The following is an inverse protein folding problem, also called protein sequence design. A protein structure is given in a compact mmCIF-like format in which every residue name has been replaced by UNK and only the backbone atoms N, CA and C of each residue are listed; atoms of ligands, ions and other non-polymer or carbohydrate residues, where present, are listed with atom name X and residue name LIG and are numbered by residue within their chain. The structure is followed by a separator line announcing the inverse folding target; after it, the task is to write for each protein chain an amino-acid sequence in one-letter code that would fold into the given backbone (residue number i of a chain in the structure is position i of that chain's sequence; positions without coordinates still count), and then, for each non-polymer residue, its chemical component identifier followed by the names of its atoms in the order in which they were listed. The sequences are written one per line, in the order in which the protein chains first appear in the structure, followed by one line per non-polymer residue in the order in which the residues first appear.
data_IF_326179433515
#
_entry.id   IF_326179433515
#
_cell.length_a   1.000
_cell.length_b   1.000
_cell.length_c   1.000
_cell.angle_alpha   90.00
_cell.angle_beta   90.00
_cell.angle_gamma   90.00
#
_symmetry.space_group_name_H-M   'P 1'
#
loop_
_entity.id
_entity.type
_entity.pdbx_description
1 polymer ?
#
# COMPACT_ATOMS: atom_id res chain seq x y z
N UNK A 1 7.41 -45.07 -19.28
CA UNK A 1 6.09 -45.03 -18.88
C UNK A 1 6.14 -44.47 -17.56
N UNK A 2 6.57 -44.84 -16.33
CA UNK A 2 6.93 -44.46 -15.02
C UNK A 2 7.69 -43.19 -14.75
N UNK A 3 8.70 -43.05 -15.60
CA UNK A 3 9.79 -41.91 -15.28
C UNK A 3 9.07 -40.63 -16.05
N UNK A 4 8.30 -40.98 -16.85
CA UNK A 4 7.64 -39.72 -17.74
C UNK A 4 6.79 -39.14 -16.99
N UNK A 5 5.80 -39.92 -16.39
CA UNK A 5 4.70 -39.33 -15.34
C UNK A 5 5.51 -38.85 -14.13
N UNK A 6 6.58 -38.63 -13.81
CA UNK A 6 7.02 -38.48 -13.27
C UNK A 6 6.97 -36.97 -12.95
N UNK A 7 7.79 -36.98 -14.32
CA UNK A 7 8.50 -35.48 -14.99
C UNK A 7 7.66 -34.43 -15.07
N UNK A 8 5.95 -35.32 -15.16
CA UNK A 8 5.23 -34.15 -15.31
C UNK A 8 4.22 -33.83 -13.88
N UNK A 9 4.29 -34.44 -13.25
CA UNK A 9 4.26 -34.22 -11.17
C UNK A 9 4.73 -33.35 -10.93
N UNK A 10 6.02 -33.27 -11.29
CA UNK A 10 6.77 -32.68 -10.90
C UNK A 10 7.12 -31.04 -11.80
N UNK A 11 6.93 -31.33 -12.97
CA UNK A 11 6.88 -29.84 -13.55
C UNK A 11 5.31 -29.38 -13.58
N UNK A 12 4.41 -29.87 -12.91
CA UNK A 12 2.83 -28.84 -12.29
C UNK A 12 3.04 -28.20 -11.14
N UNK A 13 4.22 -29.06 -10.32
CA UNK A 13 4.10 -28.52 -8.48
C UNK A 13 4.98 -27.08 -8.92
N UNK A 14 5.91 -26.62 -9.69
CA UNK A 14 6.45 -25.19 -10.37
C UNK A 14 5.60 -24.42 -10.95
N UNK A 15 4.20 -24.75 -11.44
CA UNK A 15 3.57 -23.73 -11.45
C UNK A 15 3.05 -22.56 -11.04
N UNK A 16 3.27 -23.20 -9.83
CA UNK A 16 2.03 -22.16 -8.29
C UNK A 16 3.01 -21.17 -8.68
N UNK A 17 2.90 -19.73 -9.19
CA UNK A 17 3.40 -18.52 -8.98
C UNK A 17 1.99 -18.27 -8.72
N UNK A 18 2.26 -17.52 -7.18
CA UNK A 18 1.14 -16.69 -6.61
C UNK A 18 1.08 -15.13 -7.31
N UNK A 19 0.02 -14.84 -8.07
CA UNK A 19 0.02 -13.53 -8.62
C UNK A 19 -0.40 -12.93 -7.26
N UNK A 20 0.46 -12.34 -6.40
CA UNK A 20 0.04 -11.19 -5.81
C UNK A 20 0.19 -10.05 -6.45
N UNK A 21 -1.15 -9.36 -6.49
CA UNK A 21 -1.29 -8.53 -7.10
C UNK A 21 -1.75 -7.55 -5.84
N UNK A 22 -1.01 -6.74 -6.06
CA UNK A 22 -0.73 -5.45 -4.38
C UNK A 22 -2.32 -4.67 -4.90
N UNK A 23 -2.99 -4.82 -4.31
CA UNK A 23 -4.29 -4.14 -3.67
C UNK A 23 -3.65 -2.49 -3.32
N UNK A 24 -3.62 -1.66 -3.78
CA UNK A 24 -3.45 -0.75 -2.97
C UNK A 24 -5.00 0.46 -2.04
N UNK A 25 -4.97 -0.20 -1.54
CA UNK A 25 -6.30 1.00 -0.41
C UNK A 25 -4.86 1.89 0.82
N UNK A 26 -6.01 3.31 -0.24
CA UNK A 26 -5.87 4.57 0.45
C UNK A 26 -6.72 4.66 1.15
N UNK A 27 -6.97 5.44 2.48
CA UNK A 27 -7.63 6.32 3.58
C UNK A 27 -7.46 7.89 3.07
N UNK A 28 -8.57 7.99 3.07
CA UNK A 28 -9.02 9.82 2.44
C UNK A 28 -8.95 10.62 4.16
N UNK A 29 -8.31 11.52 4.22
CA UNK A 29 -8.45 12.16 5.32
C UNK A 29 -8.72 13.69 4.72
N UNK A 30 -10.22 14.02 5.07
CA UNK A 30 -11.25 15.16 4.45
C UNK A 30 -11.00 16.48 5.14
N UNK A 31 -11.24 17.45 4.98
CA UNK A 31 -11.63 18.51 5.89
C UNK A 31 -12.96 18.04 6.56
N UNK A 32 -14.17 17.03 6.54
CA UNK A 32 -14.82 16.64 7.69
C UNK A 32 -13.94 15.82 8.68
N UNK A 33 -13.01 14.93 8.08
CA UNK A 33 -11.83 14.35 9.12
C UNK A 33 -11.04 15.20 10.16
N UNK A 34 -11.21 16.87 10.15
CA UNK A 34 -10.43 17.75 10.78
C UNK A 34 -9.38 18.10 10.15
N UNK A 35 -8.81 17.66 8.73
CA UNK A 35 -8.52 18.53 8.35
C UNK A 35 -8.37 20.35 7.69
N UNK A 36 -7.69 21.10 8.32
CA UNK A 36 -8.23 22.67 7.95
C UNK A 36 -8.41 22.92 6.38
N UNK A 37 -7.70 22.26 5.45
CA UNK A 37 -8.23 22.72 4.25
C UNK A 37 -7.42 21.77 2.98
N UNK A 38 -7.98 21.34 2.07
CA UNK A 38 -7.85 20.19 0.66
C UNK A 38 -6.44 20.01 0.23
N UNK A 39 -5.94 21.16 0.28
CA UNK A 39 -4.79 21.07 -0.77
C UNK A 39 -3.24 20.89 0.45
N UNK A 40 -3.07 20.52 0.48
CA UNK A 40 -1.29 19.88 1.17
C UNK A 40 -0.34 20.63 0.65
N UNK A 41 0.40 21.10 0.93
CA UNK A 41 1.49 21.17 0.51
C UNK A 41 2.77 20.72 0.52
N UNK A 42 3.06 20.20 1.46
CA UNK A 42 4.00 19.45 2.31
C UNK A 42 3.96 18.70 3.68
N UNK A 43 4.49 17.05 3.40
CA UNK A 43 4.05 16.33 4.45
C UNK A 43 5.36 16.22 5.26
N UNK A 44 5.52 16.26 6.56
CA UNK A 44 6.18 15.90 7.42
C UNK A 44 6.39 14.65 8.23
N UNK A 45 6.98 13.94 9.05
CA UNK A 45 6.90 13.37 10.57
C UNK A 45 7.73 13.76 11.24
N UNK A 46 7.67 13.99 12.44
CA UNK A 46 8.09 14.51 13.55
C UNK A 46 9.24 13.35 14.28
N UNK A 47 9.93 13.22 15.39
CA UNK A 47 10.35 11.85 15.78
C UNK A 47 10.19 11.67 16.72
N UNK A 48 8.96 12.01 17.08
CA UNK A 48 7.76 10.79 17.85
C UNK A 48 6.75 10.16 16.96
N UNK A 49 6.53 10.47 16.02
CA UNK A 49 5.83 9.75 15.01
C UNK A 49 4.48 10.53 14.64
N UNK A 50 4.35 11.85 14.83
CA UNK A 50 3.05 12.76 14.54
C UNK A 50 3.50 12.82 13.00
N UNK A 51 2.01 13.02 12.46
CA UNK A 51 2.14 13.47 11.31
C UNK A 51 1.79 14.81 11.10
N UNK A 52 2.76 15.89 10.29
CA UNK A 52 2.98 16.71 9.97
C UNK A 52 2.03 17.22 8.29
N UNK A 53 1.08 18.20 8.09
CA UNK A 53 0.58 18.56 7.18
C UNK A 53 0.57 19.91 7.18
N UNK A 54 1.00 20.54 6.24
CA UNK A 54 0.91 22.60 5.41
C UNK A 54 0.38 22.43 4.66
N UNK A 55 -0.88 22.85 4.86
CA UNK A 55 -2.08 23.18 4.04
C UNK A 55 -2.33 24.60 3.78
N UNK A 56 -3.62 24.80 2.85
CA UNK A 56 -3.17 26.37 2.20
C UNK A 56 -3.91 27.59 3.71
N UNK A 57 -4.19 26.98 4.60
CA UNK A 57 -5.42 27.88 5.73
C UNK A 57 -4.81 27.17 6.79
N UNK A 58 -3.28 26.51 6.86
CA UNK A 58 -2.63 26.07 8.42
C UNK A 58 -1.88 24.65 8.52
N UNK A 59 -1.52 24.56 9.56
CA UNK A 59 -0.89 23.16 9.65
C UNK A 59 -1.49 22.31 10.53
N UNK A 60 -1.47 21.32 10.32
CA UNK A 60 -2.52 19.79 10.81
C UNK A 60 -1.67 18.69 11.39
N UNK A 61 -1.58 18.22 12.60
CA UNK A 61 -1.05 16.84 12.88
C UNK A 61 -1.78 15.67 13.43
#
# INVERSE_FOLDING_TARGET
MKNSFLILVLGTLFINVNNFSQQNHFTHLTVEDGLSQSSVFSISQDNIGFMWFATEDGLNK
#
